data_IF_148329558934
#
_entry.id   IF_148329558934
#
_cell.length_a   1.000
_cell.length_b   1.000
_cell.length_c   1.000
_cell.angle_alpha   90.00
_cell.angle_beta   90.00
_cell.angle_gamma   90.00
#
_symmetry.space_group_name_H-M   'P 1'
#
loop_
_entity.id
_entity.type
_entity.pdbx_description
1 polymer ?
#
# COMPACT_ATOMS: atom_id res chain seq x y z
N UNK A 1 -3.74 -3.76 2.85
CA UNK A 1 -3.63 -3.02 1.72
C UNK A 1 -1.35 -2.79 1.84
N UNK A 2 -0.24 -3.26 1.71
CA UNK A 2 0.95 -3.42 2.50
C UNK A 2 2.01 -2.73 1.54
N UNK A 3 2.61 -1.75 1.77
CA UNK A 3 3.61 -1.62 1.05
C UNK A 3 4.63 -1.23 1.87
N UNK A 4 5.81 -1.71 1.33
CA UNK A 4 7.17 -1.54 2.16
C UNK A 4 8.41 -0.50 1.10
N UNK A 5 8.30 0.63 1.71
CA UNK A 5 9.13 1.63 0.96
C UNK A 5 10.50 1.67 2.01
N UNK A 6 11.78 2.52 1.58
CA UNK A 6 12.96 3.46 2.46
C UNK A 6 12.30 3.97 3.22
N UNK A 7 13.01 4.40 4.24
CA UNK A 7 11.85 5.38 5.11
C UNK A 7 12.65 6.85 4.75
N UNK A 8 13.57 7.00 3.53
CA UNK A 8 14.30 8.36 3.06
C UNK A 8 12.55 8.69 2.08
N UNK A 9 12.27 7.95 1.40
CA UNK A 9 11.31 7.91 0.36
C UNK A 9 9.56 7.41 0.83
N UNK A 10 9.76 7.30 1.86
CA UNK A 10 8.14 6.95 2.70
C UNK A 10 7.01 7.62 2.33
N UNK A 11 7.56 9.10 2.00
CA UNK A 11 6.26 10.37 1.88
C UNK A 11 6.26 10.08 0.50
N UNK A 12 6.57 9.38 -0.57
CA UNK A 12 6.58 9.51 -1.76
C UNK A 12 5.84 8.09 -1.97
N UNK A 13 6.17 6.99 -1.14
CA UNK A 13 5.41 6.20 -1.12
C UNK A 13 3.93 5.98 -0.65
N UNK A 14 3.82 6.89 0.15
CA UNK A 14 2.50 7.10 0.84
C UNK A 14 1.57 7.81 0.08
N UNK A 15 2.19 8.87 -1.10
CA UNK A 15 1.66 9.65 -2.00
C UNK A 15 0.96 8.59 -3.09
N UNK A 16 1.85 7.93 -3.30
CA UNK A 16 1.53 7.37 -4.28
C UNK A 16 0.56 6.61 -4.53
N UNK A 17 0.42 5.22 -3.05
CA UNK A 17 -0.44 4.39 -2.37
C UNK A 17 -1.53 4.92 -2.37
N UNK A 18 -1.90 6.11 -1.66
CA UNK A 18 -3.55 7.40 -1.35
C UNK A 18 -3.98 7.59 -2.83
N UNK A 19 -3.07 8.02 -4.07
CA UNK A 19 -3.21 8.31 -5.61
C UNK A 19 -3.78 6.73 -6.11
N UNK A 20 -3.15 6.03 -5.95
CA UNK A 20 -3.80 4.53 -6.55
C UNK A 20 -4.79 3.84 -6.48
N UNK A 21 -5.21 4.30 -4.76
CA UNK A 21 -6.00 3.72 -4.37
C UNK A 21 -7.27 4.63 -4.24
N UNK A 22 -7.03 6.03 -4.72
CA UNK A 22 -8.21 7.11 -4.84
C UNK A 22 -8.71 6.65 -6.05
N UNK A 23 -7.67 6.23 -7.39
CA UNK A 23 -8.24 6.61 -8.58
C UNK A 23 -8.78 5.14 -9.09
N UNK A 24 -8.71 3.97 -7.92
CA UNK A 24 -9.53 3.28 -8.50
C UNK A 24 -10.85 2.92 -7.00
N UNK A 25 -10.30 3.97 -6.35
CA UNK A 25 -12.34 4.40 -6.04
C UNK A 25 -12.11 3.42 -4.61
N UNK A 26 -10.98 3.26 -4.01
CA UNK A 26 -10.78 2.21 -2.53
C UNK A 26 -10.23 3.44 -1.49
N UNK A 27 -11.56 3.54 -0.97
CA UNK A 27 -10.95 4.86 -0.08
C UNK A 27 -10.51 3.84 1.19
N UNK A 28 -9.25 4.60 1.72
CA UNK A 28 -8.50 4.04 3.05
C UNK A 28 -9.19 4.28 3.92
N UNK A 29 -9.53 3.82 4.58
CA UNK A 29 -10.08 3.83 6.09
C UNK A 29 -8.76 3.93 7.22
N UNK A 30 -7.48 3.68 6.86
CA UNK A 30 -6.76 3.94 8.35
C UNK A 30 -5.12 3.22 7.62
N UNK A 31 -4.42 4.28 7.88
CA UNK A 31 -3.17 4.51 7.21
C UNK A 31 -2.11 4.46 8.44
N UNK A 32 -1.31 3.25 8.48
CA UNK A 32 -0.15 3.34 9.72
C UNK A 32 1.09 2.88 8.87
N UNK A 33 1.56 3.64 9.25
CA UNK A 33 3.36 3.15 9.05
C UNK A 33 3.94 2.85 10.12
N UNK A 34 4.71 1.79 9.45
CA UNK A 34 5.79 1.48 10.83
C UNK A 34 6.84 1.09 10.48
N UNK A 35 8.20 1.05 10.99
CA UNK A 35 9.57 0.78 11.03
C UNK A 35 9.34 -0.79 10.36
N UNK A 36 10.51 -1.18 9.55
CA UNK A 36 10.36 -2.65 8.66
C UNK A 36 11.52 -2.36 8.84
N UNK A 37 12.41 -3.57 9.15
CA UNK A 37 13.65 -3.72 9.43
C UNK A 37 14.60 -2.57 10.15
N UNK A 38 15.80 -2.25 9.13
CA UNK A 38 16.74 -1.36 9.72
C UNK A 38 16.30 0.19 8.74
N UNK A 39 16.22 -0.05 7.65
CA UNK A 39 16.12 1.21 6.96
C UNK A 39 14.78 1.50 5.82
N UNK A 40 13.87 0.09 6.31
CA UNK A 40 12.36 0.11 5.10
C UNK A 40 11.62 0.81 6.30
N UNK A 41 10.61 0.57 5.35
CA UNK A 41 8.85 1.13 6.44
C UNK A 41 8.30 0.38 5.99
N UNK A 42 7.26 -0.01 6.50
CA UNK A 42 5.97 -1.05 5.94
C UNK A 42 4.48 0.35 5.81
N UNK A 43 4.31 0.71 5.17
CA UNK A 43 2.92 1.09 4.88
C UNK A 43 1.61 0.20 5.36
N UNK A 44 0.83 0.50 6.07
CA UNK A 44 -0.40 -0.65 5.87
C UNK A 44 -1.64 0.11 5.50
N UNK A 45 -2.42 0.22 4.23
CA UNK A 45 -3.81 0.69 4.37
C UNK A 45 -4.45 -0.31 4.20
N UNK A 46 -5.68 0.66 5.23
CA UNK A 46 -6.54 -0.55 5.73
C UNK A 46 -8.00 0.28 4.55
N UNK A 47 -8.67 -0.59 4.22
CA UNK A 47 -9.68 -0.30 2.77
C UNK A 47 -11.16 -0.28 3.34
N UNK A 48 -11.92 1.01 3.47
CA UNK A 48 -13.03 0.58 3.40
C UNK A 48 -13.71 0.00 2.72
N UNK A 49 -13.44 -0.21 1.64
CA UNK A 49 -14.43 -1.21 0.77
C UNK A 49 -15.22 -2.53 1.10
N UNK A 50 -16.52 -2.25 1.29
CA UNK A 50 -16.96 -3.98 1.22
C UNK A 50 -16.95 -4.81 -0.02
N UNK A 51 -16.43 -4.73 -0.86
CA UNK A 51 -15.95 -4.77 -2.06
C UNK A 51 -14.66 -5.48 -2.57
N UNK A 52 -14.17 -6.18 -2.39
CA UNK A 52 -12.24 -6.19 -2.57
C UNK A 52 -12.70 -6.83 -4.08
N UNK A 53 -11.64 -6.10 -4.73
CA UNK A 53 -11.68 -6.78 -6.61
C UNK A 53 -10.34 -6.66 -6.96
N UNK A 54 -9.93 -8.36 -6.25
CA UNK A 54 -8.55 -8.70 -6.46
C UNK A 54 -7.83 -8.12 -7.37
N UNK A 55 -8.34 -8.56 -8.72
CA UNK A 55 -7.75 -7.97 -10.20
C UNK A 55 -7.25 -6.43 -10.23
N UNK A 56 -8.14 -5.39 -9.65
CA UNK A 56 -7.97 -4.01 -9.06
C UNK A 56 -6.71 -3.71 -8.44
N UNK A 57 -6.84 -4.49 -6.80
CA UNK A 57 -5.33 -4.15 -5.84
C UNK A 57 -4.41 -5.07 -6.58
N UNK A 58 -4.51 -6.47 -7.57
CA UNK A 58 -3.41 -6.25 -8.16
C UNK A 58 -2.68 -5.97 -9.25
N UNK A 59 -3.83 -4.99 -9.94
CA UNK A 59 -2.98 -3.73 -10.68
C UNK A 59 -2.36 -2.59 -10.06
N UNK A 60 -2.95 -2.85 -8.83
CA UNK A 60 -2.62 -1.39 -7.98
C UNK A 60 -0.90 -1.85 -7.25
N UNK A 61 -0.90 -3.17 -6.61
CA UNK A 61 -0.04 -3.79 -6.45
C UNK A 61 1.41 -3.66 -7.19
N UNK A 62 1.23 -4.10 -8.58
CA UNK A 62 1.89 -3.99 -9.52
C UNK A 62 2.65 -2.51 -10.18
N UNK A 63 1.66 -1.70 -10.14
CA UNK A 63 2.00 -0.41 -10.01
C UNK A 63 2.93 0.43 -9.17
N UNK A 64 2.71 -0.25 -7.59
CA UNK A 64 3.89 0.57 -6.44
C UNK A 64 4.61 -0.22 -6.62
N UNK A 65 4.76 -1.54 -6.99
CA UNK A 65 6.24 -2.49 -6.80
C UNK A 65 6.98 -2.17 -8.63
N UNK A 66 6.46 -1.58 -9.56
CA UNK A 66 7.02 -0.68 -10.39
C UNK A 66 8.08 0.69 -10.05
N UNK A 67 7.44 0.91 -8.86
CA UNK A 67 7.77 2.18 -8.55
C UNK A 67 9.73 2.03 -7.99
N UNK A 68 10.59 2.86 -8.11
CA UNK A 68 11.41 2.98 -7.83
C UNK A 68 11.89 3.13 -6.20
N UNK A 69 10.99 3.51 -5.36
CA UNK A 69 10.91 3.63 -3.81
C UNK A 69 10.05 2.20 -3.04
N UNK A 70 9.54 1.79 -3.65
CA UNK A 70 8.47 0.77 -3.54
C UNK A 70 9.84 -0.54 -3.29
N UNK A 71 10.18 -1.16 -2.43
CA UNK A 71 11.16 -2.52 -2.56
C UNK A 71 10.02 -3.72 -2.31
N UNK A 72 8.78 -3.69 -2.18
CA UNK A 72 7.66 -4.62 -2.34
C UNK A 72 6.13 -4.34 -2.16
N UNK A 73 5.14 -4.74 -2.74
CA UNK A 73 3.95 -4.11 -1.59
C UNK A 73 3.35 -5.60 -2.13
N UNK A 74 2.56 -5.79 -1.32
CA UNK A 74 1.07 -6.62 -1.46
C UNK A 74 0.17 -6.24 -0.90
N UNK A 75 -1.17 -7.24 -0.98
CA UNK A 75 -2.49 -6.91 -0.80
C UNK A 75 -3.28 -8.17 -0.35
N UNK A 76 -3.84 -8.09 1.32
CA UNK A 76 -4.21 -9.41 1.74
C UNK A 76 -5.81 -8.97 1.86
N UNK A 77 -6.60 -9.49 1.31
CA UNK A 77 -8.10 -9.36 1.92
C UNK A 77 -8.60 -10.18 3.20
N UNK A 78 -7.42 -10.38 4.06
CA UNK A 78 -7.69 -11.14 5.56
C UNK A 78 -6.72 -10.44 6.19
N UNK A 79 -7.51 -8.92 7.22
CA UNK A 79 -6.47 -8.76 8.00
C UNK A 79 -7.83 -9.62 9.26
N UNK A 80 -7.02 -10.78 10.08
CA UNK A 80 -7.57 -11.47 10.65
C UNK A 80 -6.15 -12.35 11.28
N UNK A 81 -5.63 -12.14 12.12
CA UNK A 81 -4.64 -12.31 13.03
C UNK A 81 -4.94 -11.98 14.34
#
# INVERSE_FOLDING_TARGET
MHAISTRERQKDALADLERLLEEASYPISDLSVAPFGEDHVELEAMLMSTAVNAGELDRIVGALAAQPHIAQAYWNPSTTE
#
